data_IF_392738442900
#
_entry.id   IF_392738442900
#
_cell.length_a   1.000
_cell.length_b   1.000
_cell.length_c   1.000
_cell.angle_alpha   90.00
_cell.angle_beta   90.00
_cell.angle_gamma   90.00
#
_symmetry.space_group_name_H-M   'P 1'
#
loop_
_entity.id
_entity.type
_entity.pdbx_description
1 polymer ?
#
# COMPACT_ATOMS: atom_id res chain seq x y z
N UNK A 1 -9.87 12.11 19.49
CA UNK A 1 -8.58 12.90 18.78
C UNK A 1 -8.81 12.69 17.48
N UNK A 2 -8.70 13.99 16.71
CA UNK A 2 -8.60 14.25 15.50
C UNK A 2 -7.08 13.69 14.63
N UNK A 3 -6.87 12.70 14.10
CA UNK A 3 -5.87 12.60 13.03
C UNK A 3 -6.14 13.79 12.13
N UNK A 4 -4.79 14.52 11.67
CA UNK A 4 -4.94 14.61 10.32
C UNK A 4 -4.16 14.38 9.32
N UNK A 5 -3.08 13.40 9.47
CA UNK A 5 -1.91 12.66 9.12
C UNK A 5 -2.05 11.43 8.77
N UNK A 6 -2.26 10.79 7.52
CA UNK A 6 -1.48 9.17 7.57
C UNK A 6 -0.44 8.78 7.00
N UNK A 7 0.44 7.81 7.97
CA UNK A 7 1.48 7.79 7.10
C UNK A 7 1.23 5.87 6.48
N UNK A 8 1.93 5.91 5.25
CA UNK A 8 1.86 5.13 3.94
C UNK A 8 2.98 4.38 3.67
N UNK A 9 3.16 3.18 3.81
CA UNK A 9 4.33 2.44 3.45
C UNK A 9 4.04 1.19 2.79
N UNK A 10 4.22 1.20 1.24
CA UNK A 10 3.54 0.12 0.57
C UNK A 10 4.37 -1.13 0.03
N UNK A 11 4.36 -2.36 0.14
CA UNK A 11 5.26 -3.28 -0.05
C UNK A 11 4.70 -3.50 -1.94
N UNK A 12 5.79 -3.58 -2.77
CA UNK A 12 5.83 -3.85 -3.95
C UNK A 12 6.74 -4.83 -5.10
N UNK A 13 6.19 -5.53 -5.96
CA UNK A 13 6.62 -6.12 -6.87
C UNK A 13 7.27 -5.23 -8.22
N UNK A 14 7.68 -4.14 -7.72
CA UNK A 14 8.08 -2.93 -9.04
C UNK A 14 8.82 -1.80 -8.07
N UNK A 15 9.09 -0.85 -8.94
CA UNK A 15 9.91 0.07 -8.86
C UNK A 15 9.36 1.77 -9.57
N UNK A 16 8.65 1.13 -10.24
CA UNK A 16 7.89 2.26 -11.11
C UNK A 16 6.39 2.60 -10.56
N UNK A 17 5.48 4.02 -10.84
CA UNK A 17 4.83 4.34 -10.84
C UNK A 17 3.78 2.93 -11.01
N UNK A 18 3.55 2.64 -11.62
CA UNK A 18 1.99 1.47 -11.97
C UNK A 18 2.77 -0.25 -10.95
N UNK A 19 3.68 0.09 -10.58
CA UNK A 19 4.42 -1.17 -9.78
C UNK A 19 2.52 -1.98 -9.11
N UNK A 20 3.09 -3.51 -9.02
CA UNK A 20 2.00 -4.60 -8.82
C UNK A 20 2.07 -4.16 -7.17
N UNK A 21 1.20 -4.41 -6.38
CA UNK A 21 1.44 -4.26 -4.57
C UNK A 21 0.56 -4.89 -4.27
N UNK A 22 1.71 -5.24 -3.18
CA UNK A 22 1.80 -6.47 -2.20
C UNK A 22 1.07 -6.31 -0.84
N UNK A 23 1.21 -5.05 -0.26
CA UNK A 23 0.53 -5.30 0.86
C UNK A 23 0.87 -3.68 1.12
N UNK A 24 -0.14 -2.98 1.66
CA UNK A 24 -0.46 -1.83 2.22
C UNK A 24 -0.50 -1.35 3.81
N UNK A 25 0.46 -0.71 4.21
CA UNK A 25 0.24 -0.61 5.64
C UNK A 25 0.50 1.07 5.77
N UNK A 26 -0.99 1.50 6.96
CA UNK A 26 -0.72 2.88 7.22
C UNK A 26 -0.84 3.14 8.88
N UNK A 27 -0.60 4.15 9.51
CA UNK A 27 -0.78 4.83 10.58
C UNK A 27 -1.12 6.27 10.55
N UNK A 28 -1.97 6.68 11.34
CA UNK A 28 -2.52 8.10 12.02
C UNK A 28 -1.55 8.23 12.64
N UNK A 29 -1.51 9.72 12.47
CA UNK A 29 -0.89 10.32 13.65
C UNK A 29 -1.17 11.85 13.49
N UNK A 30 -0.79 12.57 14.83
CA UNK A 30 -0.55 14.21 14.94
C UNK A 30 0.72 14.36 15.42
N UNK A 31 0.94 15.87 15.12
CA UNK A 31 1.69 16.62 15.36
C UNK A 31 2.37 15.85 16.66
N UNK A 32 1.41 16.01 17.40
CA UNK A 32 2.04 16.05 18.62
C UNK A 32 2.57 14.79 19.23
N UNK A 33 3.19 13.52 18.31
CA UNK A 33 3.57 12.39 18.68
C UNK A 33 2.67 11.33 18.65
N UNK A 34 1.33 11.79 18.83
CA UNK A 34 0.16 10.53 19.23
C UNK A 34 -0.22 9.91 18.06
N UNK A 35 -0.58 8.27 17.74
CA UNK A 35 -0.09 7.44 16.66
C UNK A 35 -2.02 6.98 17.11
N UNK A 36 -2.70 6.66 15.79
CA UNK A 36 -3.59 6.44 15.83
C UNK A 36 -4.29 5.39 15.47
N UNK A 37 -5.23 4.62 14.50
CA UNK A 37 -5.34 3.33 14.30
C UNK A 37 -4.70 3.25 12.98
N UNK A 38 -4.43 2.06 12.84
CA UNK A 38 -3.74 1.56 12.03
C UNK A 38 -3.84 0.57 10.74
N UNK A 39 -3.73 0.07 9.56
CA UNK A 39 -4.13 -0.46 8.88
C UNK A 39 -3.27 -1.33 7.95
N UNK A 40 -3.37 -2.78 8.06
CA UNK A 40 -2.36 -3.49 7.08
C UNK A 40 -2.98 -4.34 6.58
N UNK A 41 -3.09 -4.33 5.13
CA UNK A 41 -3.30 -5.78 4.25
C UNK A 41 -2.59 -5.87 3.10
N UNK A 42 -2.65 -7.55 2.97
CA UNK A 42 -2.11 -7.77 1.29
C UNK A 42 -3.05 -8.24 0.88
N UNK A 43 -2.58 -7.70 -0.50
CA UNK A 43 -2.76 -7.90 -1.29
C UNK A 43 -2.41 -9.59 -2.38
N UNK A 44 -3.40 -10.08 -2.96
CA UNK A 44 -3.23 -11.29 -4.01
C UNK A 44 -2.62 -10.47 -5.54
N UNK A 45 -1.69 -11.19 -5.28
CA UNK A 45 -0.53 -10.28 -6.33
C UNK A 45 -0.75 -10.56 -7.71
N UNK A 46 -1.51 -11.99 -8.10
CA UNK A 46 -2.35 -12.26 -9.64
C UNK A 46 -3.44 -10.89 -9.82
N UNK A 47 -4.25 -10.49 -8.71
CA UNK A 47 -4.77 -9.67 -9.18
C UNK A 47 -4.71 -8.18 -8.70
N UNK A 48 -3.80 -7.65 -8.67
CA UNK A 48 -3.30 -6.47 -9.16
C UNK A 48 -2.57 -6.80 -10.47
N UNK A 49 -1.78 -7.82 -10.97
CA UNK A 49 -0.89 -7.82 -12.02
C UNK A 49 -1.96 -8.03 -12.99
N UNK A 50 -3.53 -8.57 -13.02
CA UNK A 50 -4.20 -8.54 -13.96
C UNK A 50 -5.16 -7.36 -13.83
N UNK A 51 -5.26 -6.42 -12.91
CA UNK A 51 -5.67 -5.28 -13.35
C UNK A 51 -4.79 -4.04 -13.88
N UNK A 52 -3.49 -4.56 -13.68
CA UNK A 52 -2.53 -3.67 -14.78
C UNK A 52 -0.95 -2.92 -13.94
N UNK A 53 -0.94 -3.97 -12.91
CA UNK A 53 0.23 -3.43 -11.47
C UNK A 53 1.23 -4.58 -12.52
N UNK A 54 2.60 -3.51 -12.45
CA UNK A 54 3.76 -3.94 -13.26
C UNK A 54 4.58 -4.83 -12.17
N UNK A 55 5.09 -6.29 -12.55
CA UNK A 55 6.04 -6.46 -12.03
C UNK A 55 8.08 -6.58 -12.79
N UNK A 56 8.33 -5.91 -11.70
CA UNK A 56 10.18 -5.42 -12.43
C UNK A 56 10.59 -6.72 -12.41
N UNK A 57 11.91 -7.35 -12.93
CA UNK A 57 13.06 -8.11 -12.27
C UNK A 57 13.61 -8.30 -11.68
N UNK A 58 14.29 -6.96 -11.23
CA UNK A 58 15.18 -6.79 -10.62
C UNK A 58 14.32 -6.76 -9.18
N UNK A 59 12.97 -5.98 -8.84
CA UNK A 59 12.16 -6.48 -8.25
C UNK A 59 12.35 -7.62 -7.58
N UNK A 60 11.84 -8.19 -8.06
CA UNK A 60 11.43 -9.81 -7.94
C UNK A 60 12.78 -10.78 -7.58
N UNK A 61 13.78 -10.64 -8.18
CA UNK A 61 15.12 -11.08 -7.64
C UNK A 61 15.45 -10.75 -6.22
N UNK A 62 15.31 -9.71 -6.26
CA UNK A 62 15.38 -8.83 -4.68
C UNK A 62 14.99 -9.37 -3.89
N UNK A 63 13.58 -9.83 -4.00
CA UNK A 63 12.90 -10.35 -3.29
C UNK A 63 12.71 -11.92 -2.55
N UNK A 64 13.58 -12.65 -3.75
CA UNK A 64 13.89 -13.80 -3.97
C UNK A 64 14.97 -14.23 -2.86
N UNK A 65 16.26 -12.60 -2.77
CA UNK A 65 17.52 -13.22 -1.92
C UNK A 65 16.71 -12.40 -0.39
N UNK A 66 15.42 -12.05 -0.38
CA UNK A 66 15.12 -11.84 1.18
C UNK A 66 14.86 -13.22 2.22
N UNK A 67 14.83 -13.12 3.53
CA UNK A 67 14.87 -13.64 3.93
C UNK A 67 13.27 -14.51 4.01
N UNK A 68 12.56 -15.67 4.63
CA UNK A 68 11.58 -16.19 4.76
C UNK A 68 10.43 -15.36 5.17
N UNK A 69 10.62 -15.08 6.10
CA UNK A 69 9.91 -14.19 6.99
C UNK A 69 9.51 -13.04 5.90
N UNK A 70 10.84 -12.42 5.34
CA UNK A 70 9.90 -11.15 4.20
C UNK A 70 9.17 -11.56 3.04
N UNK A 71 9.48 -12.69 2.82
CA UNK A 71 8.57 -13.05 1.58
C UNK A 71 7.08 -13.71 1.92
N UNK A 72 6.82 -14.20 3.24
CA UNK A 72 5.83 -14.17 3.53
C UNK A 72 4.45 -13.30 3.43
N UNK A 73 4.76 -12.19 3.18
CA UNK A 73 4.32 -10.78 2.41
C UNK A 73 3.31 -11.18 1.20
N UNK A 74 4.35 -11.82 0.12
CA UNK A 74 3.86 -12.17 -1.10
C UNK A 74 3.22 -13.35 -1.18
N UNK A 75 3.42 -14.27 -0.24
CA UNK A 75 3.07 -15.74 -0.38
C UNK A 75 2.07 -15.80 0.99
N UNK A 76 1.57 -15.07 1.56
CA UNK A 76 0.46 -14.97 1.97
C UNK A 76 -1.08 -14.95 0.58
N UNK A 77 -2.02 -15.56 1.40
CA UNK A 77 -3.23 -15.60 0.52
C UNK A 77 -3.72 -13.90 1.05
N UNK A 78 -3.68 -13.32 0.01
CA UNK A 78 -4.27 -11.69 0.19
C UNK A 78 -5.23 -12.09 -0.81
N UNK A 79 -6.12 -10.80 -0.15
CA UNK A 79 -7.68 -10.27 -0.44
C UNK A 79 -7.47 -9.71 -2.14
N UNK A 80 -8.32 -9.92 -2.60
CA UNK A 80 -8.40 -9.13 -4.18
C UNK A 80 -7.84 -7.15 -4.22
N UNK A 81 -7.34 -6.91 -4.81
CA UNK A 81 -6.55 -5.81 -5.09
C UNK A 81 -7.97 -4.81 -4.92
N UNK A 82 -8.75 -4.69 -5.39
CA UNK A 82 -10.22 -3.81 -5.17
C UNK A 82 -10.96 -3.89 -3.61
N UNK A 83 -10.92 -4.95 -3.20
CA UNK A 83 -11.32 -5.09 -2.00
C UNK A 83 -10.66 -4.25 -0.66
N UNK A 84 -9.23 -4.41 -1.17
CA UNK A 84 -8.03 -3.90 -0.10
C UNK A 84 -8.37 -2.11 -0.28
N UNK A 85 -8.34 -1.88 -1.43
CA UNK A 85 -8.61 -0.71 -1.94
C UNK A 85 -9.64 0.02 -1.49
N UNK A 86 -11.00 -1.22 -1.50
CA UNK A 86 -11.99 -0.10 -0.97
C UNK A 86 -11.75 -0.09 0.54
N UNK A 87 -11.53 -1.31 1.29
CA UNK A 87 -10.82 -1.12 3.04
C UNK A 87 -9.94 0.40 3.40
N UNK A 88 -9.25 0.25 2.09
CA UNK A 88 -7.89 1.07 2.60
C UNK A 88 -8.98 2.80 2.35
N UNK A 89 -9.67 3.02 1.39
CA UNK A 89 -10.63 4.60 1.33
C UNK A 89 -11.50 4.32 2.25
N UNK A 90 -12.10 3.41 2.91
CA UNK A 90 -12.78 3.53 3.88
C UNK A 90 -11.95 4.06 5.09
N UNK A 91 -10.87 3.10 5.61
CA UNK A 91 -9.90 3.71 6.84
C UNK A 91 -9.59 5.02 6.28
N UNK A 92 -9.21 5.95 5.42
CA UNK A 92 -8.65 7.28 5.03
C UNK A 92 -9.89 8.35 5.39
N UNK A 93 -11.19 7.84 4.94
CA UNK A 93 -12.49 8.54 5.27
C UNK A 93 -12.93 8.53 6.33
N UNK A 94 -12.39 7.74 7.11
CA UNK A 94 -12.94 7.54 8.79
C UNK A 94 -12.21 9.03 9.82
N UNK A 95 -10.67 9.17 8.94
CA UNK A 95 -10.26 10.67 9.50
C UNK A 95 -10.32 12.23 8.86
N UNK A 96 -11.69 12.13 8.11
CA UNK A 96 -12.62 13.66 7.19
C UNK A 96 -11.38 13.79 6.16
N UNK A 97 -12.04 15.04 5.10
CA UNK A 97 -11.67 15.44 3.90
C UNK A 97 -10.14 15.57 4.50
N UNK A 98 -9.35 16.82 5.36
CA UNK A 98 -8.65 17.20 5.15
C UNK A 98 -7.42 16.41 5.71
N UNK A 99 -7.46 14.60 5.17
CA UNK A 99 -6.62 14.47 6.28
C UNK A 99 -5.30 14.34 4.93
N UNK A 100 -4.02 14.97 5.50
CA UNK A 100 -2.64 14.70 4.78
C UNK A 100 -2.19 12.92 4.52
N UNK A 101 -1.13 12.68 3.18
CA UNK A 101 -0.98 11.56 3.16
C UNK A 101 1.06 12.00 3.01
N UNK A 102 1.32 10.86 3.74
CA UNK A 102 3.20 10.92 4.33
C UNK A 102 3.70 9.46 3.42
N UNK A 103 4.31 9.05 2.53
CA UNK A 103 5.08 8.52 2.33
C UNK A 103 6.50 7.77 3.02
N UNK A 104 7.40 6.75 2.66
CA UNK A 104 8.33 6.62 2.94
C UNK A 104 9.23 6.47 1.66
N UNK A 105 9.44 7.87 1.12
CA UNK A 105 9.56 8.21 -0.16
C UNK A 105 8.11 8.66 -0.49
N UNK A 106 8.11 10.04 -0.48
CA UNK A 106 6.69 10.42 -0.58
C UNK A 106 6.49 10.55 -2.29
N UNK A 107 7.03 11.07 -3.53
CA UNK A 107 6.77 10.30 -4.89
C UNK A 107 6.77 8.84 -5.17
N UNK A 108 7.19 8.31 -4.37
CA UNK A 108 6.63 6.26 -4.33
C UNK A 108 5.51 5.86 -4.32
N UNK A 109 5.34 6.05 -2.92
CA UNK A 109 4.57 5.01 -2.28
C UNK A 109 2.82 5.57 -2.76
N UNK A 110 2.96 7.08 -2.64
CA UNK A 110 1.66 8.01 -2.97
C UNK A 110 1.12 7.80 -4.37
N UNK A 111 2.45 8.01 -4.95
CA UNK A 111 1.72 7.86 -6.62
C UNK A 111 1.51 6.56 -7.34
N UNK A 112 2.34 5.43 -6.24
CA UNK A 112 1.93 3.57 -6.78
C UNK A 112 0.33 3.69 -6.59
N UNK A 113 -0.06 4.55 -5.35
CA UNK A 113 -1.51 4.18 -4.32
C UNK A 113 -2.36 4.59 -5.47
N UNK A 114 -1.85 5.94 -5.67
CA UNK A 114 -2.91 6.99 -6.64
C UNK A 114 -3.33 6.28 -8.01
N UNK A 115 -2.11 5.52 -8.69
CA UNK A 115 -2.39 4.91 -10.14
C UNK A 115 -3.05 3.95 -9.96
N UNK A 116 -3.11 2.69 -8.65
CA UNK A 116 -3.89 1.49 -8.43
C UNK A 116 -5.04 2.21 -8.38
N UNK A 117 -6.05 2.70 -7.72
CA UNK A 117 -7.03 3.72 -7.78
C UNK A 117 -7.74 3.66 -9.12
N UNK A 118 -6.79 4.98 -10.03
CA UNK A 118 -7.17 5.06 -11.46
C UNK A 118 -7.72 3.96 -12.11
N UNK A 119 -7.27 2.67 -11.68
CA UNK A 119 -6.88 1.65 -12.83
C UNK A 119 -8.64 1.05 -12.25
N UNK A 120 -9.27 1.06 -11.44
CA UNK A 120 -10.33 0.66 -10.92
C UNK A 120 -11.43 1.45 -11.70
N UNK A 121 -11.63 2.54 -11.86
CA UNK A 121 -12.63 3.86 -12.25
C UNK A 121 -13.52 2.84 -13.43
#
# INVERSE_FOLDING_TARGET
MNYENVMIDLETMGVNNNAAIIAIGAVAFDFEGNLGPTFYETIELASSVDNGGVMDASTVLWWMKQSDEARKEFERDGLLEYVVLEHFADYLMSFGKDIKFWGNGASFDNVILANAYTRWV
#
